data_IF_419929046973
#
_entry.id   IF_419929046973
#
_cell.length_a   1.000
_cell.length_b   1.000
_cell.length_c   1.000
_cell.angle_alpha   90.00
_cell.angle_beta   90.00
_cell.angle_gamma   90.00
#
_symmetry.space_group_name_H-M   'P 1'
#
loop_
_entity.id
_entity.type
_entity.pdbx_description
1 polymer ?
#
# COMPACT_ATOMS: atom_id res chain seq x y z
N UNK A 1 16.92 4.89 -15.79
CA UNK A 1 15.18 4.77 -15.26
C UNK A 1 15.18 5.87 -14.39
N UNK A 2 13.73 6.32 -14.32
CA UNK A 2 14.06 7.20 -13.11
C UNK A 2 13.79 6.67 -12.10
N UNK A 3 14.64 7.12 -10.64
CA UNK A 3 14.59 6.66 -9.38
C UNK A 3 13.17 6.44 -8.99
N UNK A 4 12.17 7.08 -9.27
CA UNK A 4 10.96 6.99 -9.08
C UNK A 4 9.77 5.59 -9.62
N UNK A 5 10.50 4.60 -10.84
CA UNK A 5 10.20 3.52 -11.06
C UNK A 5 10.92 2.36 -10.43
N UNK A 6 11.95 2.63 -9.30
CA UNK A 6 12.63 1.41 -8.76
C UNK A 6 12.05 0.97 -7.54
N UNK A 7 11.64 -0.23 -7.27
CA UNK A 7 10.21 -1.14 -6.46
C UNK A 7 11.32 -0.94 -5.27
N UNK A 8 12.78 -1.05 -4.86
CA UNK A 8 13.17 -0.62 -3.88
C UNK A 8 13.05 0.51 -3.17
N UNK A 9 13.57 1.74 -4.00
CA UNK A 9 12.82 3.21 -4.10
C UNK A 9 11.60 3.57 -3.37
N UNK A 10 10.81 2.95 -3.71
CA UNK A 10 9.20 2.71 -3.12
C UNK A 10 9.44 2.48 -1.69
N UNK A 11 9.63 1.09 -1.28
CA UNK A 11 9.99 0.95 -0.48
C UNK A 11 10.53 1.38 0.53
N UNK A 12 11.33 2.17 0.15
CA UNK A 12 12.07 3.02 1.03
C UNK A 12 11.14 4.20 1.48
N UNK A 13 10.15 4.97 0.65
CA UNK A 13 8.99 5.74 0.56
C UNK A 13 7.96 5.14 1.44
N UNK A 14 7.74 4.12 1.18
CA UNK A 14 6.37 3.23 1.89
C UNK A 14 7.04 3.55 3.50
N UNK A 15 8.08 2.97 3.92
CA UNK A 15 8.60 3.50 4.68
C UNK A 15 8.40 4.28 6.06
N UNK A 16 8.97 5.39 4.76
CA UNK A 16 8.99 6.68 5.56
C UNK A 16 7.74 7.32 5.92
N UNK A 17 6.59 7.20 4.70
CA UNK A 17 5.38 7.25 4.70
C UNK A 17 4.88 6.86 5.94
N UNK A 18 5.01 5.74 6.80
CA UNK A 18 4.10 5.11 7.89
C UNK A 18 5.02 4.59 8.94
N UNK A 19 6.22 6.45 8.55
CA UNK A 19 7.32 5.77 10.11
C UNK A 19 7.74 4.88 10.58
N UNK A 20 8.36 3.91 9.61
CA UNK A 20 8.82 2.83 9.99
C UNK A 20 10.35 3.11 9.73
N UNK A 21 10.99 2.47 10.89
CA UNK A 21 12.20 2.55 10.83
C UNK A 21 12.89 1.51 10.44
N UNK A 22 13.44 0.90 9.16
CA UNK A 22 13.99 -0.50 8.51
C UNK A 22 14.83 -0.84 9.78
N UNK A 23 15.97 -0.33 10.18
CA UNK A 23 16.93 -1.16 11.33
C UNK A 23 16.47 -1.12 12.46
N UNK A 24 15.65 -0.63 12.90
CA UNK A 24 14.95 -1.01 14.38
C UNK A 24 13.78 -2.00 14.07
N UNK A 25 13.64 -2.17 13.01
CA UNK A 25 12.96 -3.88 12.94
C UNK A 25 13.94 -5.28 13.20
N UNK A 26 13.22 -5.96 13.90
CA UNK A 26 13.92 -7.46 14.05
C UNK A 26 13.81 -7.97 11.84
N UNK A 27 15.20 -8.93 12.39
CA UNK A 27 14.93 -9.89 10.51
C UNK A 27 13.86 -9.99 10.50
N UNK A 28 12.97 -10.78 11.04
CA UNK A 28 11.91 -11.54 10.50
C UNK A 28 11.24 -10.14 9.96
N UNK A 29 10.92 -9.32 10.73
CA UNK A 29 9.86 -7.61 10.40
C UNK A 29 10.12 -7.40 9.01
N UNK A 30 11.49 -7.23 8.53
CA UNK A 30 11.95 -6.54 7.37
C UNK A 30 11.53 -7.54 6.23
N UNK A 31 11.68 -8.96 6.59
CA UNK A 31 11.77 -9.48 5.96
C UNK A 31 10.19 -9.53 5.08
N UNK A 32 9.34 -9.71 6.29
CA UNK A 32 8.08 -9.66 6.03
C UNK A 32 7.33 -8.71 5.24
N UNK A 33 7.71 -7.57 5.87
CA UNK A 33 7.30 -6.52 5.29
C UNK A 33 7.85 -5.67 4.56
N UNK A 34 8.68 -6.45 3.67
CA UNK A 34 9.23 -6.21 2.50
C UNK A 34 8.41 -7.30 1.43
N UNK A 35 8.56 -8.73 2.07
CA UNK A 35 7.22 -9.43 0.83
C UNK A 35 5.83 -9.06 0.65
N UNK A 36 5.61 -8.64 2.14
CA UNK A 36 3.95 -8.06 1.95
C UNK A 36 3.97 -7.08 1.20
N UNK A 37 4.81 -5.86 0.44
CA UNK A 37 4.95 -4.62 -0.20
C UNK A 37 5.45 -4.68 -1.68
N UNK A 38 6.34 -6.14 -1.56
CA UNK A 38 6.34 -6.81 -3.12
C UNK A 38 5.10 -7.01 -3.36
N UNK A 39 4.37 -8.14 -2.95
CA UNK A 39 3.44 -8.82 -3.13
C UNK A 39 2.20 -7.90 -3.50
N UNK A 40 1.89 -7.08 -2.46
CA UNK A 40 0.43 -5.86 -2.87
C UNK A 40 1.14 -5.42 -4.24
N UNK A 41 2.21 -4.64 -4.80
CA UNK A 41 2.77 -4.38 -5.88
C UNK A 41 2.61 -4.72 -6.94
N UNK A 42 2.86 -6.50 -6.70
CA UNK A 42 2.78 -7.37 -7.81
C UNK A 42 0.99 -7.56 -8.41
N UNK A 43 0.24 -7.47 -7.04
CA UNK A 43 -0.98 -7.91 -7.44
C UNK A 43 -1.56 -6.51 -7.75
N UNK A 44 -1.38 -5.56 -7.76
CA UNK A 44 -2.24 -4.27 -8.09
C UNK A 44 -1.61 -3.84 -9.32
N UNK A 45 -0.41 -4.43 -9.61
CA UNK A 45 0.13 -4.02 -10.92
C UNK A 45 -0.29 -5.10 -12.26
N UNK A 46 -1.00 -6.82 -11.74
CA UNK A 46 -1.81 -7.57 -12.77
C UNK A 46 -3.31 -6.78 -12.67
N UNK A 47 -3.71 -6.13 -11.48
CA UNK A 47 -5.26 -5.19 -11.88
C UNK A 47 -5.29 -4.30 -12.72
N UNK A 48 -4.08 -3.62 -12.50
CA UNK A 48 -3.73 -2.48 -13.72
C UNK A 48 -3.78 -2.40 -14.98
N UNK A 49 -3.12 -4.18 -15.26
CA UNK A 49 -2.39 -4.45 -16.29
C UNK A 49 -4.00 -5.20 -17.01
N UNK A 50 -4.48 -5.99 -16.52
CA UNK A 50 -5.34 -6.92 -17.10
C UNK A 50 -6.96 -6.27 -16.84
N UNK A 51 -7.56 -6.05 -15.44
CA UNK A 51 -8.91 -5.81 -15.39
C UNK A 51 -9.58 -4.10 -15.72
N UNK A 52 -8.70 -3.24 -14.85
CA UNK A 52 -8.96 -1.92 -15.30
C UNK A 52 -9.11 -1.96 -16.72
N UNK A 53 -8.13 -1.90 -17.62
CA UNK A 53 -8.29 -1.71 -19.14
C UNK A 53 -9.77 -2.39 -19.59
N UNK A 54 -9.83 -3.19 -18.99
CA UNK A 54 -11.18 -3.85 -19.94
C UNK A 54 -12.40 -3.67 -19.23
N UNK A 55 -12.50 -2.17 -18.38
CA UNK A 55 -13.37 -1.92 -18.39
C UNK A 55 -13.87 -0.22 -18.85
N UNK A 56 -15.29 -0.18 -19.46
CA UNK A 56 -15.67 1.70 -20.22
C UNK A 56 -14.66 2.66 -19.55
N UNK A 57 -14.24 3.53 -20.11
CA UNK A 57 -13.53 4.85 -19.34
C UNK A 57 -13.97 5.19 -17.99
N UNK A 58 -15.08 5.09 -17.87
CA UNK A 58 -16.16 6.04 -16.48
C UNK A 58 -15.98 5.48 -15.68
N UNK A 59 -16.18 3.56 -15.52
CA UNK A 59 -16.50 2.96 -14.79
C UNK A 59 -14.98 2.45 -14.54
N UNK A 60 -13.65 2.86 -15.13
CA UNK A 60 -12.52 2.22 -14.39
C UNK A 60 -12.06 3.88 -14.00
N UNK A 61 -12.45 4.99 -13.96
CA UNK A 61 -12.61 5.48 -13.40
C UNK A 61 -12.89 5.70 -11.53
N UNK A 62 -14.18 5.50 -11.55
CA UNK A 62 -14.86 5.57 -10.83
C UNK A 62 -14.16 3.94 -9.78
N UNK A 63 -13.86 2.74 -10.69
CA UNK A 63 -13.47 1.79 -9.52
C UNK A 63 -12.10 2.04 -9.07
N UNK A 64 -10.98 2.87 -9.92
CA UNK A 64 -9.57 3.50 -9.30
C UNK A 64 -10.08 4.80 -7.80
N UNK A 65 -11.15 5.20 -8.21
CA UNK A 65 -11.18 6.09 -7.29
C UNK A 65 -11.83 5.37 -5.85
N UNK A 66 -12.42 4.40 -5.94
CA UNK A 66 -12.98 3.75 -5.26
C UNK A 66 -12.36 2.40 -4.37
N UNK A 67 -11.19 1.73 -4.83
CA UNK A 67 -9.77 1.80 -4.43
C UNK A 67 -8.82 2.12 -3.91
N UNK A 68 -9.27 3.37 -4.30
CA UNK A 68 -7.83 4.35 -3.36
C UNK A 68 -9.33 4.50 -1.85
N UNK A 69 -10.37 4.85 -2.16
CA UNK A 69 -11.13 5.14 -1.22
C UNK A 69 -11.47 4.26 0.10
N UNK A 70 -11.18 2.64 -0.55
CA UNK A 70 -10.64 1.48 0.51
C UNK A 70 -9.87 2.06 1.21
N UNK A 71 -8.36 1.80 0.62
CA UNK A 71 -7.20 1.92 1.42
C UNK A 71 -7.24 3.14 2.24
N UNK A 72 -7.85 4.17 2.19
CA UNK A 72 -8.09 5.65 3.16
C UNK A 72 -9.41 4.65 4.35
N UNK A 73 -10.39 4.09 3.99
CA UNK A 73 -11.07 3.75 5.05
C UNK A 73 -10.17 2.76 5.56
N UNK A 74 -9.67 1.92 5.19
CA UNK A 74 -8.80 0.76 5.65
C UNK A 74 -7.69 1.38 7.03
N UNK A 75 -7.19 2.46 6.44
CA UNK A 75 -6.37 3.91 7.12
C UNK A 75 -7.31 4.17 8.45
N UNK A 76 -7.96 4.45 7.93
CA UNK A 76 -8.89 5.42 9.24
C UNK A 76 -9.07 4.42 10.30
N UNK A 77 -9.41 3.69 9.22
CA UNK A 77 -10.14 2.40 10.42
C UNK A 77 -9.02 1.64 11.29
N UNK A 78 -7.99 1.38 11.22
CA UNK A 78 -7.01 0.93 11.37
C UNK A 78 -5.99 1.79 12.75
N UNK A 79 -6.20 3.00 12.30
CA UNK A 79 -5.08 3.82 13.09
C UNK A 79 -6.67 4.27 14.62
N UNK A 80 -7.42 4.54 13.60
CA UNK A 80 -8.37 5.42 15.01
C UNK A 80 -9.28 4.49 15.86
N UNK A 81 -8.78 2.80 15.66
CA UNK A 81 -9.53 1.77 16.25
C UNK A 81 -8.79 1.61 17.58
N UNK A 82 -7.18 2.17 17.15
CA UNK A 82 -5.92 1.78 18.08
C UNK A 82 -5.97 3.02 19.03
N UNK A 83 -6.19 4.06 18.52
CA UNK A 83 -6.18 5.51 19.68
C UNK A 83 -7.31 5.45 20.63
N UNK A 84 -8.41 4.87 20.13
CA UNK A 84 -9.75 4.86 21.16
C UNK A 84 -9.30 3.42 21.69
N UNK A 85 -9.22 2.26 21.92
CA UNK A 85 -8.65 1.46 22.20
C UNK A 85 -7.62 1.06 23.43
N UNK A 86 -7.25 2.11 23.48
CA UNK A 86 -5.71 2.02 24.60
C UNK A 86 -6.64 2.80 25.94
N UNK A 87 -7.60 3.77 26.07
CA UNK A 87 -8.05 4.46 26.91
C UNK A 87 -9.56 3.76 28.16
N UNK A 88 -8.76 2.52 28.35
CA UNK A 88 -9.55 1.36 29.13
C UNK A 88 -8.51 0.92 30.07
#
# INVERSE_FOLDING_TARGET
>A
MDKIFNLDYQYSLYLERIALKEEQMSPVQRIETKRAFMGAIGQILLLFRDDIPALPDDQAVAVMEDLFQQTLDFWANAVWKYKLGNDN
#
